data_IF_346407274927
#
_entry.id   IF_346407274927
#
_cell.length_a   1.000
_cell.length_b   1.000
_cell.length_c   1.000
_cell.angle_alpha   90.00
_cell.angle_beta   90.00
_cell.angle_gamma   90.00
#
_symmetry.space_group_name_H-M   'P 1'
#
loop_
_entity.id
_entity.type
_entity.pdbx_description
1 polymer ?
#
# COMPACT_ATOMS: atom_id res chain seq x y z
N UNK A 1 3.65 -9.08 2.84
CA UNK A 1 3.31 -8.98 1.50
C UNK A 1 2.10 -10.00 1.22
N UNK A 2 0.80 -9.62 0.74
CA UNK A 2 -0.15 -10.22 0.34
C UNK A 2 -0.52 -10.33 -0.80
N UNK A 3 -0.87 -11.49 -1.73
CA UNK A 3 -1.63 -11.02 -2.56
C UNK A 3 -3.17 -12.03 -3.03
N UNK A 4 -4.00 -11.82 -3.83
CA UNK A 4 -5.12 -12.35 -3.97
C UNK A 4 -5.69 -12.03 -5.50
N UNK A 5 -6.38 -12.98 -6.02
CA UNK A 5 -7.38 -12.82 -7.29
C UNK A 5 -8.72 -12.49 -7.20
N UNK A 6 -9.25 -11.27 -7.86
CA UNK A 6 -10.29 -11.88 -8.32
C UNK A 6 -11.13 -12.22 -9.66
N UNK A 7 -11.50 -13.18 -9.23
CA UNK A 7 -12.09 -14.12 -10.95
C UNK A 7 -13.14 -13.51 -11.93
N UNK A 8 -13.34 -13.37 -13.01
CA UNK A 8 -14.38 -12.89 -13.70
C UNK A 8 -14.48 -11.51 -14.19
N UNK A 9 -15.52 -11.11 -14.88
CA UNK A 9 -15.25 -9.96 -15.64
C UNK A 9 -14.74 -8.71 -14.91
N UNK A 10 -13.97 -7.97 -15.55
CA UNK A 10 -13.46 -6.65 -14.46
C UNK A 10 -14.30 -5.64 -15.02
N UNK A 11 -14.54 -5.16 -13.79
CA UNK A 11 -15.39 -3.78 -13.58
C UNK A 11 -14.22 -2.67 -13.50
N UNK A 12 -15.02 -1.49 -13.45
CA UNK A 12 -14.45 -0.29 -13.80
C UNK A 12 -15.39 0.64 -12.89
N UNK A 13 -14.22 1.24 -11.96
CA UNK A 13 -14.94 2.57 -11.15
C UNK A 13 -16.02 3.44 -12.63
N UNK A 14 -17.57 3.55 -11.95
CA UNK A 14 -18.40 4.46 -13.00
C UNK A 14 -18.54 5.27 -12.49
N UNK A 15 -18.67 6.65 -12.62
CA UNK A 15 -19.10 7.85 -12.71
C UNK A 15 -20.15 8.21 -11.87
N UNK A 16 -20.54 8.50 -10.58
CA UNK A 16 -21.92 9.16 -9.81
C UNK A 16 -22.49 9.33 -11.10
N UNK A 17 -23.65 9.01 -10.65
CA UNK A 17 -25.01 9.25 -11.86
C UNK A 17 -26.32 10.01 -11.00
N UNK A 18 -26.40 11.43 -11.84
CA UNK A 18 -27.68 12.22 -11.20
C UNK A 18 -28.90 11.77 -11.52
N UNK A 19 -30.11 11.94 -10.61
CA UNK A 19 -31.41 12.12 -10.93
C UNK A 19 -32.47 12.80 -10.19
N UNK A 20 -32.93 13.47 -10.69
CA UNK A 20 -34.25 14.40 -10.32
C UNK A 20 -35.44 13.18 -9.71
N UNK A 21 -35.65 13.32 -9.34
CA UNK A 21 -36.89 12.82 -7.95
C UNK A 21 -37.90 13.54 -7.34
N UNK A 22 -39.14 14.20 -7.48
CA UNK A 22 -39.75 15.12 -6.50
C UNK A 22 -38.93 17.04 -6.35
N UNK A 23 -38.73 16.75 -7.73
CA UNK A 23 -37.74 17.80 -7.51
C UNK A 23 -36.11 18.58 -6.98
N UNK A 24 -36.07 16.91 -6.23
CA UNK A 24 -34.64 17.52 -5.24
C UNK A 24 -33.77 16.42 -6.62
N UNK A 25 -32.22 16.58 -7.01
CA UNK A 25 -31.24 16.10 -7.25
C UNK A 25 -30.78 15.21 -6.83
N UNK A 26 -30.32 13.97 -6.42
CA UNK A 26 -29.98 12.91 -6.45
C UNK A 26 -29.02 11.92 -6.67
N UNK A 27 -27.40 12.02 -6.04
CA UNK A 27 -26.58 11.78 -6.74
C UNK A 27 -26.60 10.15 -6.29
N UNK A 28 -26.05 9.19 -7.40
CA UNK A 28 -26.17 7.47 -6.31
C UNK A 28 -25.01 7.20 -7.48
N UNK A 29 -24.42 6.25 -6.75
CA UNK A 29 -22.96 4.99 -7.41
C UNK A 29 -24.05 4.02 -8.49
N UNK A 30 -23.68 4.30 -9.57
CA UNK A 30 -24.23 3.07 -9.73
C UNK A 30 -24.05 1.54 -9.87
N UNK A 31 -24.81 0.43 -9.75
CA UNK A 31 -25.28 -0.75 -9.10
C UNK A 31 -24.02 -1.75 -9.27
N UNK A 32 -23.83 -1.74 -10.13
CA UNK A 32 -22.71 -2.60 -11.19
C UNK A 32 -21.25 -2.46 -10.09
N UNK A 33 -21.07 -0.88 -10.21
CA UNK A 33 -20.01 -0.42 -9.23
C UNK A 33 -19.41 -0.95 -7.97
N UNK A 34 -20.76 -0.73 -7.10
CA UNK A 34 -21.33 -1.39 -5.89
C UNK A 34 -20.85 -2.94 -5.67
N UNK A 35 -21.73 -3.51 -6.28
CA UNK A 35 -21.71 -5.04 -6.76
C UNK A 35 -20.17 -5.64 -7.13
N UNK A 36 -19.37 -4.72 -7.81
CA UNK A 36 -17.75 -5.44 -7.88
C UNK A 36 -17.45 -4.54 -7.17
N UNK A 37 -17.66 -4.03 -5.99
CA UNK A 37 -16.41 -3.31 -5.12
C UNK A 37 -17.06 -4.28 -3.78
N UNK A 38 -17.84 -5.01 -4.13
CA UNK A 38 -18.51 -6.06 -2.98
C UNK A 38 -17.84 -7.35 -2.91
N UNK A 39 -17.63 -7.35 -4.07
CA UNK A 39 -16.96 -8.98 -4.72
C UNK A 39 -15.59 -8.50 -4.39
N UNK A 40 -14.94 -7.44 -4.49
CA UNK A 40 -13.43 -7.55 -4.51
C UNK A 40 -13.56 -7.53 -3.09
N UNK A 41 -14.01 -7.07 -2.21
CA UNK A 41 -13.96 -7.22 -0.67
C UNK A 41 -14.29 -8.58 -0.30
N UNK A 42 -14.99 -9.05 -0.58
CA UNK A 42 -15.92 -10.66 -0.42
C UNK A 42 -14.20 -11.45 -0.64
N UNK A 43 -13.27 -11.58 -1.85
CA UNK A 43 -12.36 -12.13 -2.13
C UNK A 43 -11.35 -11.54 -1.44
N UNK A 44 -11.34 -10.58 -1.14
CA UNK A 44 -9.57 -10.27 0.02
C UNK A 44 -9.78 -11.10 1.09
N UNK A 45 -11.19 -10.87 1.93
CA UNK A 45 -11.36 -11.10 3.16
C UNK A 45 -11.38 -12.74 2.84
N UNK A 46 -11.57 -13.28 2.00
CA UNK A 46 -11.64 -14.71 1.88
C UNK A 46 -10.52 -15.11 1.78
N UNK A 47 -9.56 -14.56 0.83
CA UNK A 47 -8.04 -14.95 0.86
C UNK A 47 -7.03 -14.58 1.85
N UNK A 48 -7.54 -13.78 2.22
CA UNK A 48 -6.28 -12.93 2.98
C UNK A 48 -6.83 -12.51 4.57
N UNK A 49 -7.97 -13.66 5.05
CA UNK A 49 -8.14 -13.59 5.92
C UNK A 49 -8.31 -12.55 6.72
N UNK A 50 -9.02 -11.57 6.70
CA UNK A 50 -9.14 -9.90 6.89
C UNK A 50 -7.88 -9.63 7.57
N UNK A 51 -6.48 -10.39 6.78
CA UNK A 51 -5.13 -8.53 7.45
C UNK A 51 -5.15 -7.87 6.84
N UNK A 52 -4.49 -7.02 7.82
CA UNK A 52 -4.96 -5.25 7.54
C UNK A 52 -3.38 -4.55 7.84
N UNK A 53 -3.09 -3.57 6.91
CA UNK A 53 -1.40 -2.97 7.00
C UNK A 53 -1.88 -1.90 7.93
N UNK A 54 -2.88 -1.44 8.30
CA UNK A 54 -3.29 -0.27 9.26
C UNK A 54 -2.73 0.92 8.94
N UNK A 55 -2.01 1.85 9.67
CA UNK A 55 -1.60 3.01 8.95
C UNK A 55 -0.43 3.25 8.11
N UNK A 56 -0.04 1.41 7.80
CA UNK A 56 1.56 1.57 7.34
C UNK A 56 1.35 2.37 5.63
N UNK A 57 2.69 2.63 5.58
CA UNK A 57 2.51 2.83 3.73
C UNK A 57 2.58 1.72 3.30
N UNK A 58 2.30 1.84 2.17
CA UNK A 58 1.61 0.34 0.82
C UNK A 58 2.22 0.75 -0.07
N UNK A 59 2.07 0.02 -1.10
CA UNK A 59 2.72 -0.25 -2.54
C UNK A 59 1.64 -1.41 -2.50
N UNK A 60 0.77 -0.63 -3.60
CA UNK A 60 -0.19 -1.61 -4.76
C UNK A 60 0.44 -1.78 -6.09
N UNK A 61 -0.10 -3.10 -6.28
CA UNK A 61 0.35 -3.57 -7.74
C UNK A 61 -1.04 -4.28 -7.89
N UNK A 62 -1.17 -3.79 -9.51
CA UNK A 62 -3.06 -4.36 -9.70
C UNK A 62 -2.09 -4.70 -10.99
N UNK A 63 -2.40 -6.15 -11.44
CA UNK A 63 -2.37 -6.71 -13.04
C UNK A 63 -4.13 -7.05 -13.78
N UNK A 64 -4.40 -6.70 -14.56
CA UNK A 64 -5.77 -6.93 -14.65
C UNK A 64 -5.50 -7.47 -16.20
N UNK A 65 -5.72 -9.12 -16.00
CA UNK A 65 -6.11 -9.98 -17.28
C UNK A 65 -7.14 -9.88 -17.95
N UNK A 66 -7.24 -9.80 -18.93
CA UNK A 66 -8.42 -9.97 -19.95
C UNK A 66 -8.41 -11.08 -20.69
N UNK A 67 -9.66 -11.73 -21.31
CA UNK A 67 -10.09 -12.72 -21.79
C UNK A 67 -9.26 -12.72 -23.01
N UNK A 68 -8.49 -13.02 -23.95
CA UNK A 68 -8.12 -13.03 -25.06
C UNK A 68 -9.34 -13.74 -26.13
N UNK A 69 -9.09 -12.94 -27.04
CA UNK A 69 -9.93 -13.54 -28.63
C UNK A 69 -8.98 -14.44 -29.19
N UNK A 70 -9.60 -15.53 -29.90
CA UNK A 70 -8.98 -16.31 -30.79
C UNK A 70 -7.77 -15.64 -31.52
N UNK A 71 -7.90 -14.71 -31.97
CA UNK A 71 -6.59 -14.23 -32.62
C UNK A 71 -5.57 -14.11 -31.72
N UNK A 72 -5.81 -13.20 -30.63
CA UNK A 72 -4.86 -13.11 -29.67
C UNK A 72 -4.45 -14.37 -28.88
N UNK A 73 -5.11 -15.19 -29.16
CA UNK A 73 -4.56 -17.18 -28.56
C UNK A 73 -3.99 -17.28 -29.12
N UNK A 74 -3.75 -17.33 -30.31
CA UNK A 74 -2.89 -17.78 -31.41
C UNK A 74 -0.73 -17.02 -31.25
N UNK A 75 -1.46 -16.02 -30.26
CA UNK A 75 0.16 -15.35 -30.09
C UNK A 75 0.66 -15.64 -28.74
N UNK A 76 -0.13 -15.83 -27.58
CA UNK A 76 -0.28 -16.32 -26.75
C UNK A 76 0.21 -17.93 -26.47
N UNK A 77 -0.35 -18.41 -27.42
CA UNK A 77 0.36 -19.73 -27.66
C UNK A 77 1.81 -20.07 -27.97
N UNK A 78 2.18 -19.28 -28.50
CA UNK A 78 3.47 -18.88 -28.91
C UNK A 78 4.83 -18.48 -27.95
N UNK A 79 3.90 -18.14 -26.90
CA UNK A 79 4.62 -17.27 -25.68
C UNK A 79 4.91 -16.31 -25.42
N UNK A 80 3.93 -15.18 -26.33
CA UNK A 80 4.25 -13.77 -26.17
C UNK A 80 3.10 -13.47 -25.09
N UNK A 81 3.74 -12.47 -24.69
CA UNK A 81 2.69 -11.93 -23.53
C UNK A 81 2.20 -10.07 -24.19
N UNK A 82 1.43 -10.59 -24.80
CA UNK A 82 0.08 -9.49 -25.06
C UNK A 82 -0.20 -8.22 -24.12
N UNK A 83 0.20 -6.92 -24.70
CA UNK A 83 -0.87 -5.69 -23.59
C UNK A 83 -1.84 -5.39 -24.14
N UNK A 84 -2.94 -5.23 -23.34
CA UNK A 84 -4.05 -5.13 -23.28
C UNK A 84 -4.25 -3.51 -23.82
N UNK A 85 -4.58 -2.94 -24.91
CA UNK A 85 -4.37 -1.72 -25.20
C UNK A 85 -6.04 -1.58 -25.08
N UNK A 86 -6.78 -2.26 -26.06
CA UNK A 86 -8.82 -1.92 -26.18
C UNK A 86 -9.26 -1.89 -25.07
N UNK A 87 -8.56 -2.35 -23.72
CA UNK A 87 -9.76 -2.57 -22.52
C UNK A 87 -9.87 -1.14 -21.83
N UNK A 88 -10.45 -1.36 -20.71
CA UNK A 88 -11.01 -0.24 -19.34
C UNK A 88 -9.52 0.77 -19.03
N UNK A 89 -9.87 1.87 -19.29
CA UNK A 89 -8.67 2.91 -18.79
C UNK A 89 -8.03 2.09 -17.27
N UNK A 90 -6.51 2.48 -17.32
CA UNK A 90 -6.06 2.24 -15.64
C UNK A 90 -6.09 2.78 -14.42
N UNK A 91 -6.96 4.22 -14.73
CA UNK A 91 -7.15 5.15 -13.86
C UNK A 91 -8.56 4.44 -13.03
N UNK A 92 -9.33 4.30 -13.61
CA UNK A 92 -10.84 3.86 -13.57
C UNK A 92 -10.61 2.31 -12.40
N UNK A 93 -9.50 1.24 -13.90
CA UNK A 93 -9.14 0.27 -12.94
C UNK A 93 -8.44 -0.01 -11.51
N UNK A 94 -7.81 1.09 -11.50
CA UNK A 94 -7.08 1.65 -10.12
C UNK A 94 -8.21 2.06 -8.73
N UNK A 95 -8.81 3.02 -9.52
CA UNK A 95 -9.83 3.57 -8.59
C UNK A 95 -10.41 2.19 -7.69
N UNK A 96 -11.24 1.59 -8.69
CA UNK A 96 -12.61 0.66 -8.28
C UNK A 96 -11.72 -0.40 -7.37
N UNK A 97 -10.36 -0.80 -7.91
CA UNK A 97 -9.64 -1.81 -6.77
C UNK A 97 -9.18 -0.92 -5.06
N UNK A 98 -8.36 0.37 -5.51
CA UNK A 98 -8.50 0.91 -4.08
C UNK A 98 -9.91 1.35 -3.30
N UNK A 99 -10.68 1.69 -4.06
CA UNK A 99 -11.91 1.86 -3.22
C UNK A 99 -12.51 0.80 -2.55
N UNK A 100 -12.47 -0.44 -3.38
CA UNK A 100 -12.86 -1.53 -2.40
C UNK A 100 -12.14 -2.16 -1.28
N UNK A 101 -10.62 -2.01 -1.17
CA UNK A 101 -9.61 -1.85 0.00
C UNK A 101 -9.93 -1.02 0.61
N UNK A 102 -10.41 0.17 0.72
CA UNK A 102 -10.25 0.97 1.72
C UNK A 102 -11.14 0.98 2.79
N UNK A 103 -10.51 0.74 3.93
CA UNK A 103 -11.38 0.76 5.85
C UNK A 103 -11.16 -1.20 6.08
N UNK A 104 -10.78 -1.57 4.53
CA UNK A 104 -10.43 -3.17 4.98
C UNK A 104 -8.74 -3.25 4.72
N UNK A 105 -8.28 -3.55 3.73
CA UNK A 105 -6.70 -3.66 3.79
C UNK A 105 -6.16 -2.80 4.34
N UNK A 106 -6.76 -1.92 4.19
CA UNK A 106 -5.76 -0.29 4.80
C UNK A 106 -6.85 0.47 5.36
N UNK A 107 -6.64 1.65 6.52
CA UNK A 107 -7.44 2.36 7.03
C UNK A 107 -7.89 3.70 6.29
N UNK A 108 -6.67 4.11 5.50
CA UNK A 108 -6.75 5.35 4.11
C UNK A 108 -6.11 5.43 2.70
N UNK A 109 -6.79 5.12 1.77
CA UNK A 109 -6.22 5.92 0.65
C UNK A 109 -4.82 6.56 0.70
N UNK A 110 -4.65 7.73 1.21
CA UNK A 110 -3.18 8.15 1.54
C UNK A 110 -1.72 7.47 2.16
N UNK A 111 -2.85 6.47 2.62
CA UNK A 111 -0.80 5.23 2.55
C UNK A 111 -0.57 4.77 1.36
N UNK A 112 -1.43 4.62 0.09
CA UNK A 112 -1.06 3.90 -0.66
C UNK A 112 0.21 4.88 -1.48
N UNK A 113 1.40 4.97 -1.16
CA UNK A 113 2.53 5.78 -1.81
C UNK A 113 3.15 5.41 -3.00
N UNK A 114 2.88 3.90 -3.29
CA UNK A 114 2.81 3.78 -5.01
C UNK A 114 1.79 2.85 -5.20
N UNK A 115 1.41 3.36 -6.84
CA UNK A 115 0.53 2.59 -7.52
C UNK A 115 0.82 1.93 -8.67
N UNK A 116 1.08 0.77 -9.10
CA UNK A 116 1.48 0.19 -10.48
C UNK A 116 0.22 -0.27 -10.91
N UNK A 117 -0.44 -0.61 -12.20
CA UNK A 117 -1.89 -0.51 -13.19
C UNK A 117 -1.00 -1.17 -13.91
N UNK A 118 -1.17 -2.65 -14.60
CA UNK A 118 -1.00 -3.02 -15.90
C UNK A 118 -2.26 -3.77 -16.26
N UNK A 119 -1.76 -3.93 -17.62
CA UNK A 119 -3.31 -4.97 -18.72
C UNK A 119 -2.67 -5.58 -19.24
N UNK A 120 -3.00 -7.31 -19.44
CA UNK A 120 -2.46 -8.66 -20.12
C UNK A 120 -4.23 -9.00 -20.56
N UNK A 121 -3.70 -9.85 -22.08
CA UNK A 121 -4.38 -11.11 -22.58
C UNK A 121 -4.16 -11.89 -22.32
N UNK A 122 -4.93 -12.65 -21.05
CA UNK A 122 -4.88 -14.38 -21.43
C UNK A 122 -5.59 -15.22 -21.61
N UNK A 123 -6.00 -16.87 -21.04
CA UNK A 123 -6.72 -17.70 -21.40
C UNK A 123 -8.21 -17.61 -20.62
N UNK A 124 -8.13 -16.60 -19.28
CA UNK A 124 -8.93 -16.34 -18.56
C UNK A 124 -9.42 -15.07 -18.02
N UNK A 125 -9.91 -14.40 -17.19
CA UNK A 125 -10.08 -13.28 -16.60
C UNK A 125 -10.17 -12.84 -15.23
N UNK A 126 -9.07 -11.95 -14.78
CA UNK A 126 -9.01 -11.98 -13.47
C UNK A 126 -8.07 -10.84 -13.17
N UNK A 127 -8.40 -10.25 -11.90
CA UNK A 127 -7.68 -8.95 -11.45
C UNK A 127 -6.40 -10.05 -10.18
N UNK A 128 -5.36 -9.86 -10.14
CA UNK A 128 -4.43 -9.72 -9.12
C UNK A 128 -3.94 -9.16 -8.64
N UNK A 129 -4.12 -8.97 -7.37
CA UNK A 129 -3.84 -7.73 -6.68
C UNK A 129 -2.33 -8.17 -5.39
N UNK A 130 -1.22 -7.41 -5.74
CA UNK A 130 -0.56 -7.29 -4.41
C UNK A 130 -0.08 -6.07 -3.94
N UNK A 131 0.10 -6.45 -2.83
CA UNK A 131 0.29 -5.24 -1.48
C UNK A 131 0.98 -5.50 -0.71
N UNK A 132 1.81 -4.56 -0.53
CA UNK A 132 2.63 -4.62 0.77
C UNK A 132 3.25 -3.75 1.26
N UNK A 133 4.16 -3.63 2.35
CA UNK A 133 4.57 -2.47 3.28
C UNK A 133 5.46 -1.62 2.08
N UNK A 134 5.86 -0.41 1.95
CA UNK A 134 6.50 0.21 1.57
C UNK A 134 7.62 0.53 2.54
N UNK A 135 9.02 0.02 1.68
CA UNK A 135 10.23 -0.48 2.70
C UNK A 135 10.99 1.42 2.46
N UNK A 136 10.68 2.50 1.88
CA UNK A 136 11.55 3.48 1.09
C UNK A 136 11.28 4.37 2.19
N UNK A 137 12.00 5.52 2.24
CA UNK A 137 11.85 6.37 3.29
C UNK A 137 10.87 7.54 3.44
N UNK A 138 10.65 7.72 4.54
CA UNK A 138 9.14 8.54 5.10
C UNK A 138 9.08 9.60 5.53
N UNK A 139 8.79 10.60 5.35
CA UNK A 139 9.11 11.75 6.63
C UNK A 139 9.25 11.26 8.20
N UNK A 140 8.77 10.43 8.86
CA UNK A 140 8.42 9.79 9.77
C UNK A 140 9.32 9.07 9.82
N UNK A 141 9.94 8.01 9.08
CA UNK A 141 11.36 7.16 9.49
C UNK A 141 12.44 8.40 9.47
N UNK A 142 12.51 9.26 8.28
CA UNK A 142 13.32 10.46 8.23
C UNK A 142 13.73 11.14 9.54
N UNK A 143 12.68 11.24 10.49
CA UNK A 143 12.76 12.64 11.25
C UNK A 143 13.22 11.43 12.62
N UNK A 144 13.03 10.10 12.74
CA UNK A 144 13.18 9.28 13.63
C UNK A 144 14.64 8.96 13.74
N UNK A 145 15.10 8.72 12.12
CA UNK A 145 16.88 8.42 12.17
C UNK A 145 17.88 9.59 12.38
N UNK A 146 17.15 10.93 11.93
CA UNK A 146 17.56 12.04 12.24
C UNK A 146 17.49 12.32 13.68
N UNK A 147 16.85 12.16 14.74
CA UNK A 147 17.12 12.23 16.00
C UNK A 147 17.77 11.28 16.90
N UNK A 148 17.48 9.58 15.92
CA UNK A 148 18.78 9.05 16.49
C UNK A 148 20.23 9.27 16.03
N UNK A 149 20.73 9.75 15.20
CA UNK A 149 21.80 10.43 14.75
C UNK A 149 22.20 11.57 15.66
N UNK A 150 21.46 12.28 15.98
CA UNK A 150 21.94 13.37 17.12
C UNK A 150 22.21 13.10 18.37
N UNK A 151 21.45 11.83 18.59
CA UNK A 151 21.62 11.13 19.84
C UNK A 151 23.13 10.42 19.79
N UNK A 152 23.05 9.80 18.45
CA UNK A 152 24.70 9.29 18.37
C UNK A 152 25.92 10.35 18.57
N UNK A 153 25.49 11.56 17.59
CA UNK A 153 26.50 12.25 17.83
C UNK A 153 26.86 12.78 19.56
N UNK A 154 26.09 13.08 20.12
CA UNK A 154 25.79 13.56 21.33
C UNK A 154 26.92 12.68 22.33
N UNK A 155 26.24 11.41 22.39
CA UNK A 155 26.76 10.03 22.74
C UNK A 155 28.39 9.97 22.45
N UNK A 156 28.60 10.23 21.44
CA UNK A 156 30.29 10.12 20.70
C UNK A 156 30.78 11.76 21.93
N UNK A 157 30.70 12.73 21.73
CA UNK A 157 30.98 13.77 21.96
C UNK A 157 31.39 13.48 23.65
N UNK A 158 30.52 13.01 24.06
CA UNK A 158 30.08 12.78 26.07
C UNK A 158 31.53 11.53 26.62
N UNK A 159 31.11 10.77 25.95
CA UNK A 159 32.36 9.56 25.46
C UNK A 159 33.71 9.84 25.65
N UNK A 160 33.93 10.91 24.06
CA UNK A 160 35.47 10.97 23.87
C UNK A 160 35.61 12.32 25.19
N UNK A 161 34.73 12.80 25.63
CA UNK A 161 35.29 13.84 26.82
C UNK A 161 35.95 13.06 28.23
N UNK A 162 35.04 11.77 28.39
CA UNK A 162 35.12 10.68 29.22
C UNK A 162 36.55 10.45 28.97
N UNK A 163 36.53 9.59 27.79
CA UNK A 163 38.05 9.55 27.62
C UNK A 163 39.30 9.92 27.81
N UNK A 164 38.85 11.46 27.25
CA UNK A 164 39.91 12.89 27.60
C UNK A 164 40.40 13.12 28.85
N UNK A 165 38.99 13.18 29.74
CA UNK A 165 39.36 14.09 31.05
C UNK A 165 38.82 12.93 32.78
N UNK A 166 38.47 11.78 32.18
CA UNK A 166 38.78 10.93 33.19
C UNK A 166 37.54 11.20 33.83
N UNK A 167 36.84 12.10 33.71
CA UNK A 167 35.70 12.53 34.13
C UNK A 167 34.58 13.58 33.91
N UNK A 168 33.18 13.38 33.90
CA UNK A 168 32.32 14.37 33.51
C UNK A 168 31.22 14.83 34.45
N UNK A 169 31.19 16.31 34.58
CA UNK A 169 30.16 16.77 35.68
C UNK A 169 29.22 16.10 35.75
N UNK A 170 28.13 16.27 37.02
CA UNK A 170 26.92 15.72 37.13
C UNK A 170 25.71 15.78 35.91
N UNK A 171 25.47 17.22 35.89
CA UNK A 171 24.76 17.36 34.18
C UNK A 171 25.23 16.33 33.01
N UNK A 172 26.36 16.48 32.48
CA UNK A 172 27.00 15.48 31.73
C UNK A 172 26.74 14.28 31.93
N UNK A 173 27.30 13.46 32.82
CA UNK A 173 27.25 12.22 33.34
C UNK A 173 25.42 11.73 33.45
N UNK A 174 24.51 12.37 33.75
CA UNK A 174 23.08 12.43 33.80
C UNK A 174 22.33 12.07 32.48
N UNK A 175 23.12 13.20 31.32
CA UNK A 175 22.66 13.16 30.43
C UNK A 175 23.70 12.20 29.52
N UNK A 176 24.43 11.54 29.81
CA UNK A 176 24.78 10.30 28.90
C UNK A 176 24.17 9.36 29.03
N UNK A 177 23.85 8.95 30.58
CA UNK A 177 23.00 7.70 31.07
C UNK A 177 21.29 7.54 30.37
N UNK A 178 21.14 8.93 30.12
CA UNK A 178 19.57 9.50 29.26
C UNK A 178 19.71 8.78 28.07
N UNK A 179 21.14 9.24 27.09
CA UNK A 179 21.05 8.91 26.13
C UNK A 179 21.16 7.42 25.65
N UNK A 180 22.01 7.13 26.51
CA UNK A 180 22.34 5.05 26.69
C UNK A 180 21.35 4.74 26.57
N UNK A 181 20.13 5.00 27.45
CA UNK A 181 18.96 4.76 28.01
C UNK A 181 18.21 4.69 26.55
N UNK A 182 18.35 5.86 25.61
CA UNK A 182 17.25 6.06 24.10
C UNK A 182 17.68 5.21 23.42
N UNK A 183 18.96 4.94 23.45
CA UNK A 183 20.20 4.54 21.77
C UNK A 183 19.64 2.92 22.25
N UNK A 184 20.05 2.30 23.65
CA UNK A 184 20.40 1.17 23.70
C UNK A 184 19.27 0.27 24.82
N UNK A 185 18.11 1.33 25.21
CA UNK A 185 17.49 0.73 26.38
C UNK A 185 16.28 -0.12 26.01
N UNK A 186 16.14 -0.38 24.40
CA UNK A 186 14.99 -1.31 24.07
C UNK A 186 15.40 -2.28 23.70
N UNK A 187 16.74 -3.24 24.21
CA UNK A 187 16.90 -4.75 23.10
C UNK A 187 16.80 -5.30 24.71
N UNK A 188 16.20 -5.80 25.64
CA UNK A 188 16.12 -6.21 26.83
C UNK A 188 14.52 -6.76 26.93
N UNK A 189 13.80 -6.76 26.01
CA UNK A 189 12.07 -7.10 26.32
C UNK A 189 11.79 -8.23 24.85
N UNK A 190 13.14 -9.85 24.86
CA UNK A 190 11.76 -10.67 23.75
C UNK A 190 12.15 -11.50 25.10
#
# INVERSE_FOLDING_TARGET
MITFKVVGDIQTKQRPRATIKGGYARVYTPKDTILYENYVRAEYQRQCKDFSFKDKPIVINIECVFKANKDIQKFLDLGYNIACVNAKDCDNLAKIICDSLNGIAYNDDRQVVMLKVSKYYDVSEYVKITIANYTGMTLQTAKEQYKRNDLLYHYELLENKLKQKGKLNKQESQRLERIKGELFGKDNHK
#
